data_IF_792031363313
#
_entry.id   IF_792031363313
#
_cell.length_a   1.000
_cell.length_b   1.000
_cell.length_c   1.000
_cell.angle_alpha   90.00
_cell.angle_beta   90.00
_cell.angle_gamma   90.00
#
_symmetry.space_group_name_H-M   'P 1'
#
loop_
_entity.id
_entity.type
_entity.pdbx_description
1 polymer ?
#
# COMPACT_ATOMS: atom_id res chain seq x y z
N UNK A 1 6.56 5.99 14.64
CA UNK A 1 6.42 4.91 15.73
C UNK A 1 5.80 3.73 14.98
N UNK A 2 6.41 2.33 15.42
CA UNK A 2 6.45 1.35 15.00
C UNK A 2 6.93 0.47 16.06
N UNK A 3 5.66 -0.84 16.70
CA UNK A 3 5.40 -1.41 17.24
C UNK A 3 5.59 -3.02 16.84
N UNK A 4 6.89 -3.94 17.05
CA UNK A 4 7.25 -4.95 16.43
C UNK A 4 6.54 -5.87 17.29
N UNK A 5 5.63 -6.81 16.48
CA UNK A 5 4.68 -7.89 17.81
C UNK A 5 4.64 -9.16 17.09
N UNK A 6 5.44 -9.03 15.63
CA UNK A 6 5.74 -10.54 14.97
C UNK A 6 6.93 -10.68 14.44
N UNK A 7 7.27 -11.60 14.19
CA UNK A 7 8.23 -11.78 13.65
C UNK A 7 8.40 -12.61 11.79
N UNK A 8 8.34 -11.99 10.98
CA UNK A 8 8.55 -13.17 9.58
C UNK A 8 9.22 -14.41 9.95
N UNK A 9 8.76 -15.98 9.24
CA UNK A 9 9.52 -16.86 9.22
C UNK A 9 9.32 -17.35 7.94
N UNK A 10 7.60 -17.09 7.59
CA UNK A 10 7.57 -17.19 5.98
C UNK A 10 6.43 -16.61 5.04
N UNK A 11 6.27 -16.74 4.34
CA UNK A 11 5.10 -16.11 3.57
C UNK A 11 3.85 -15.79 3.97
N UNK A 12 3.69 -16.99 4.88
CA UNK A 12 2.35 -17.95 5.90
C UNK A 12 2.72 -17.82 6.80
N UNK A 13 3.74 -17.72 7.54
CA UNK A 13 3.93 -18.21 8.92
C UNK A 13 4.71 -16.66 9.84
N UNK A 14 4.34 -16.57 10.77
CA UNK A 14 5.07 -15.51 11.42
C UNK A 14 5.11 -16.35 12.97
N UNK A 15 6.80 -15.91 13.79
CA UNK A 15 6.23 -15.94 15.31
C UNK A 15 6.00 -14.89 16.08
N UNK A 16 4.57 -14.64 16.54
CA UNK A 16 4.04 -13.52 17.52
C UNK A 16 4.63 -13.69 18.45
N UNK A 17 4.59 -12.40 19.32
CA UNK A 17 4.73 -12.31 20.88
C UNK A 17 3.54 -12.74 21.55
N UNK A 18 3.70 -13.25 23.00
CA UNK A 18 2.78 -13.17 23.97
C UNK A 18 2.04 -12.04 23.37
N UNK A 19 0.23 -12.25 23.82
CA UNK A 19 -0.59 -11.37 23.42
C UNK A 19 -0.32 -10.09 24.63
N UNK A 20 -0.11 -10.64 25.70
CA UNK A 20 -0.09 -8.96 27.05
C UNK A 20 1.17 -8.75 26.49
N UNK A 21 2.68 -9.09 25.72
CA UNK A 21 3.42 -8.42 25.74
C UNK A 21 3.54 -7.38 24.46
N UNK A 22 2.73 -7.83 23.35
CA UNK A 22 2.24 -7.12 22.25
C UNK A 22 0.86 -6.09 22.21
N UNK A 23 0.43 -5.98 23.09
CA UNK A 23 -0.65 -5.26 23.42
C UNK A 23 0.31 -4.23 24.29
N UNK A 24 1.18 -4.18 25.00
CA UNK A 24 1.56 -3.31 25.86
C UNK A 24 2.68 -2.23 25.06
N UNK A 25 3.43 -3.19 24.02
CA UNK A 25 4.51 -2.54 23.23
C UNK A 25 3.65 -1.68 22.53
N UNK A 26 2.31 -2.33 21.61
CA UNK A 26 1.24 -0.82 20.96
C UNK A 26 1.09 -0.14 21.78
N UNK A 27 0.35 -0.39 23.19
CA UNK A 27 0.09 1.12 24.14
C UNK A 27 1.23 2.08 24.16
N UNK A 28 1.95 1.62 24.60
CA UNK A 28 3.35 2.33 24.80
C UNK A 28 4.10 2.93 23.15
N UNK A 29 4.03 2.32 22.34
CA UNK A 29 4.29 2.80 20.99
C UNK A 29 3.12 4.24 20.72
N UNK A 30 2.10 3.15 20.69
CA UNK A 30 0.84 4.84 20.57
C UNK A 30 0.97 6.03 21.52
N UNK A 31 0.88 6.04 22.45
CA UNK A 31 1.42 6.95 23.58
C UNK A 31 2.46 8.02 22.99
N UNK A 32 3.86 7.06 22.56
CA UNK A 32 4.93 8.18 22.04
C UNK A 32 4.69 8.87 21.19
N UNK A 33 3.95 8.30 20.02
CA UNK A 33 3.32 8.48 18.92
C UNK A 33 2.79 9.78 18.86
N UNK A 34 1.64 9.68 20.07
CA UNK A 34 1.12 10.93 20.37
C UNK A 34 1.76 12.35 20.83
N UNK A 35 2.17 12.02 22.32
CA UNK A 35 3.49 12.91 22.31
C UNK A 35 4.10 13.60 21.30
N UNK A 36 5.02 12.83 20.11
CA UNK A 36 5.54 13.64 18.93
C UNK A 36 4.59 13.93 17.72
N UNK A 37 3.29 13.90 18.16
CA UNK A 37 2.36 14.55 16.81
C UNK A 37 2.70 15.75 16.76
N UNK A 38 2.91 16.49 17.43
CA UNK A 38 3.29 18.08 16.99
C UNK A 38 5.02 18.29 16.21
N UNK A 39 6.02 16.75 16.09
CA UNK A 39 7.03 16.87 15.75
C UNK A 39 7.08 16.50 14.17
N UNK A 40 5.90 15.64 13.56
CA UNK A 40 5.58 14.87 12.35
C UNK A 40 4.62 15.69 11.38
N UNK A 41 5.16 16.03 10.42
CA UNK A 41 4.45 16.69 8.89
C UNK A 41 4.10 15.67 8.69
N UNK A 42 2.60 15.76 8.39
CA UNK A 42 1.93 14.86 7.78
C UNK A 42 2.41 14.65 5.94
N UNK A 43 2.52 13.53 5.68
CA UNK A 43 2.46 13.13 3.73
C UNK A 43 1.85 13.90 3.28
N UNK A 44 2.08 15.02 2.39
CA UNK A 44 0.91 15.54 1.22
C UNK A 44 1.88 15.28 -0.08
N UNK A 45 0.62 15.16 -0.46
CA UNK A 45 1.15 15.27 -2.36
C UNK A 45 -0.07 15.97 -2.77
N UNK A 46 0.98 17.42 -3.66
CA UNK A 46 0.22 18.39 -4.52
C UNK A 46 -0.59 17.57 -5.64
N UNK A 47 -1.67 18.30 -5.81
CA UNK A 47 -1.93 18.41 -7.31
C UNK A 47 -1.88 18.96 -8.48
N UNK A 48 -1.14 18.01 -9.64
CA UNK A 48 -2.48 16.57 -9.76
C UNK A 48 -1.22 15.18 -9.13
N UNK A 49 -1.91 14.62 -8.64
CA UNK A 49 -1.50 13.38 -7.99
C UNK A 49 -0.83 12.20 -9.11
N UNK A 50 0.07 12.27 -9.38
CA UNK A 50 0.53 10.56 -10.64
C UNK A 50 0.76 9.53 -9.50
N UNK A 51 0.03 8.55 -9.58
CA UNK A 51 0.46 6.88 -9.42
C UNK A 51 1.05 6.42 -11.14
N UNK A 52 1.87 5.63 -10.29
CA UNK A 52 2.62 5.02 -11.44
C UNK A 52 3.09 4.03 -11.02
N UNK A 53 2.70 2.77 -11.01
CA UNK A 53 3.18 1.18 -10.98
C UNK A 53 3.68 0.13 -11.48
N UNK A 54 4.82 -0.85 -11.56
CA UNK A 54 5.14 -1.00 -12.00
C UNK A 54 4.58 -2.76 -12.09
N UNK A 55 4.21 -3.86 -12.89
CA UNK A 55 3.80 -4.69 -12.47
C UNK A 55 4.63 -5.87 -13.05
N UNK A 56 4.37 -7.29 -12.56
CA UNK A 56 5.69 -8.30 -12.80
C UNK A 56 5.59 -8.71 -13.70
N UNK A 57 4.44 -8.87 -14.77
CA UNK A 57 3.93 -9.08 -15.56
C UNK A 57 3.27 -8.15 -16.86
N UNK A 58 3.44 -8.65 -18.13
CA UNK A 58 3.15 -7.52 -18.80
C UNK A 58 2.24 -7.74 -19.44
N UNK A 59 1.21 -8.90 -18.86
CA UNK A 59 -0.55 -9.38 -19.41
C UNK A 59 -0.94 -8.43 -18.28
N UNK A 60 -0.94 -8.38 -16.73
CA UNK A 60 -1.66 -8.05 -15.79
C UNK A 60 -1.27 -6.71 -16.18
N UNK A 61 -0.41 -6.02 -16.33
CA UNK A 61 -0.46 -4.62 -16.69
C UNK A 61 -1.30 -4.15 -17.97
N UNK A 62 -1.54 -4.57 -18.85
CA UNK A 62 -2.09 -4.88 -20.26
C UNK A 62 -3.70 -4.93 -19.93
N UNK A 63 -4.17 -5.93 -18.77
CA UNK A 63 -5.80 -5.91 -18.16
C UNK A 63 -5.94 -5.07 -17.26
N UNK A 64 -4.97 -4.39 -16.81
CA UNK A 64 -5.14 -3.34 -15.46
C UNK A 64 -5.50 -1.95 -15.98
N UNK A 65 -4.71 -1.53 -17.76
CA UNK A 65 -4.56 -0.62 -18.60
C UNK A 65 -6.63 -0.66 -18.99
N UNK A 66 -7.08 -1.48 -18.83
CA UNK A 66 -8.47 -1.69 -19.18
C UNK A 66 -9.50 -0.51 -18.44
N UNK A 67 -9.03 -0.49 -17.15
CA UNK A 67 -9.56 0.37 -16.45
C UNK A 67 -9.48 1.70 -16.88
N UNK A 68 -11.15 2.49 -16.78
CA UNK A 68 -10.68 3.92 -17.28
C UNK A 68 -9.35 5.20 -16.88
N UNK A 69 -9.10 5.56 -17.47
CA UNK A 69 -8.67 6.55 -16.63
C UNK A 69 -7.02 6.45 -16.82
N UNK A 70 -6.25 4.49 -16.55
CA UNK A 70 -4.99 3.99 -16.58
C UNK A 70 -4.58 3.98 -18.01
N UNK A 71 -3.28 4.91 -17.84
CA UNK A 71 -2.67 4.50 -19.32
C UNK A 71 -0.99 3.49 -19.04
N UNK A 72 -1.12 3.03 -20.35
CA UNK A 72 0.04 1.69 -20.37
C UNK A 72 0.80 2.58 -21.39
N UNK A 73 2.48 1.91 -20.83
CA UNK A 73 3.74 1.94 -21.86
C UNK A 73 3.62 1.29 -22.22
N UNK A 74 2.80 -0.14 -22.80
CA UNK A 74 3.66 -1.27 -23.94
C UNK A 74 4.36 -2.41 -23.09
N UNK A 75 4.75 -1.83 -22.08
CA UNK A 75 5.56 -2.94 -21.57
C UNK A 75 5.05 -3.55 -19.76
N UNK A 76 5.09 -3.10 -18.81
CA UNK A 76 5.03 -3.58 -17.34
C UNK A 76 4.17 -2.33 -16.23
N UNK A 77 4.50 -1.18 -17.19
CA UNK A 77 4.00 0.09 -16.20
C UNK A 77 2.73 0.33 -16.82
N UNK A 78 1.79 1.11 -15.58
CA UNK A 78 1.00 1.53 -15.78
C UNK A 78 0.78 3.04 -14.80
N UNK A 79 0.19 3.98 -15.52
CA UNK A 79 0.23 4.92 -15.09
C UNK A 79 -1.30 5.70 -14.94
N UNK A 80 -1.85 6.42 -13.63
CA UNK A 80 -2.51 7.19 -13.26
C UNK A 80 -2.89 8.71 -12.53
N UNK A 81 -3.65 9.59 -12.93
CA UNK A 81 -3.18 10.78 -12.34
C UNK A 81 -4.49 11.64 -12.06
N UNK A 82 -4.70 11.72 -10.91
CA UNK A 82 -6.03 12.73 -10.54
C UNK A 82 -6.00 13.92 -9.84
N UNK A 83 -6.31 15.03 -9.70
CA UNK A 83 -6.34 15.96 -8.62
C UNK A 83 -6.79 15.14 -7.01
N UNK A 84 -8.00 14.51 -6.89
CA UNK A 84 -8.30 13.89 -5.53
C UNK A 84 -7.55 12.48 -5.04
N UNK A 85 -6.56 12.63 -4.33
CA UNK A 85 -5.73 11.30 -3.44
C UNK A 85 -6.93 10.68 -3.43
N UNK A 86 -8.42 10.63 -3.41
CA UNK A 86 -8.88 9.43 -2.98
C UNK A 86 -9.45 9.05 -3.93
N UNK A 87 -9.54 9.18 -5.17
CA UNK A 87 -9.83 8.47 -6.61
C UNK A 87 -8.41 8.13 -6.52
N UNK A 88 -7.33 8.44 -6.55
CA UNK A 88 -5.76 8.07 -6.76
C UNK A 88 -5.61 6.39 -6.35
N UNK A 89 -6.48 6.99 -4.67
CA UNK A 89 -6.02 5.75 -3.96
C UNK A 89 -7.28 4.82 -3.83
N UNK A 90 -8.23 4.92 -4.19
CA UNK A 90 -8.97 3.79 -5.38
C UNK A 90 -8.84 2.95 -6.64
N UNK A 91 -8.49 3.57 -7.36
CA UNK A 91 -7.71 3.18 -8.48
C UNK A 91 -6.51 2.58 -8.46
N UNK A 92 -5.83 2.21 -7.39
CA UNK A 92 -4.45 1.80 -6.32
C UNK A 92 -5.02 0.45 -6.30
N UNK A 93 -6.14 0.19 -5.01
CA UNK A 93 -6.83 -0.75 -4.76
C UNK A 93 -7.13 -1.68 -5.97
N UNK A 94 -7.93 -0.66 -6.71
CA UNK A 94 -8.65 -1.47 -7.78
C UNK A 94 -7.50 -2.51 -8.91
N UNK A 95 -6.61 -1.79 -8.66
CA UNK A 95 -5.56 -2.23 -9.88
C UNK A 95 -4.93 -3.66 -8.85
N UNK A 96 -4.26 -3.57 -7.56
CA UNK A 96 -4.25 -4.78 -6.98
C UNK A 96 -5.12 -5.74 -6.75
N UNK A 97 -6.53 -5.64 -7.34
CA UNK A 97 -7.30 -6.85 -6.86
C UNK A 97 -7.30 -7.35 -8.65
N UNK A 98 -7.34 -6.65 -9.42
CA UNK A 98 -7.14 -7.20 -10.54
C UNK A 98 -5.65 -7.77 -10.87
N UNK A 99 -4.62 -7.04 -10.35
CA UNK A 99 -3.37 -8.01 -10.28
C UNK A 99 -3.74 -9.34 -9.72
N UNK A 100 -4.06 -9.43 -8.25
CA UNK A 100 -4.27 -10.31 -7.56
C UNK A 100 -4.91 -11.66 -8.12
N UNK A 101 -5.88 -11.44 -8.93
CA UNK A 101 -6.50 -12.37 -9.48
C UNK A 101 -6.20 -12.92 -10.72
N UNK A 102 -5.25 -12.63 -10.90
CA UNK A 102 -4.57 -13.31 -11.94
C UNK A 102 -3.13 -14.36 -11.16
N UNK A 103 -2.87 -14.11 -9.68
CA UNK A 103 -1.91 -14.93 -8.94
C UNK A 103 -2.52 -16.35 -8.44
N UNK A 104 -4.10 -16.30 -8.27
CA UNK A 104 -4.51 -17.26 -7.77
C UNK A 104 -5.59 -18.33 -9.43
N UNK A 105 -4.85 -18.70 -10.02
CA UNK A 105 -5.69 -19.56 -10.84
C UNK A 105 -6.55 -20.72 -10.26
#
# INVERSE_FOLDING_TARGET
EAAVVKYSLSRYAARCLPLIEARERIRCAAARAVQRLRCVQPAGFAPPIALEVELSDREIARTCAWMPGVSYDGERTIRYTDSDYRRVYRCLLALFWIASSRLNP
#
